data_IF_834393911888
#
_entry.id   IF_834393911888
#
_cell.length_a   1.000
_cell.length_b   1.000
_cell.length_c   1.000
_cell.angle_alpha   90.00
_cell.angle_beta   90.00
_cell.angle_gamma   90.00
#
_symmetry.space_group_name_H-M   'P 1'
#
loop_
_entity.id
_entity.type
_entity.pdbx_description
1 polymer ?
#
# COMPACT_ATOMS: atom_id res chain seq x y z
N UNK A 1 -23.70 18.53 -63.16
CA UNK A 1 -23.31 17.45 -62.18
C UNK A 1 -23.68 16.16 -62.33
N UNK A 2 -22.23 15.39 -62.85
CA UNK A 2 -22.91 14.34 -63.29
C UNK A 2 -22.76 13.12 -61.80
N UNK A 3 -23.22 12.44 -62.38
CA UNK A 3 -23.81 11.49 -61.07
C UNK A 3 -22.71 10.61 -60.63
N UNK A 4 -21.75 10.54 -60.95
CA UNK A 4 -20.07 9.95 -61.07
C UNK A 4 -19.62 11.21 -60.17
N UNK A 5 -19.51 12.42 -60.66
CA UNK A 5 -18.92 13.49 -59.74
C UNK A 5 -19.63 13.34 -58.06
N UNK A 6 -21.62 13.29 -57.83
CA UNK A 6 -21.33 13.36 -56.41
C UNK A 6 -21.43 11.86 -55.78
N UNK A 7 -21.54 10.57 -56.71
CA UNK A 7 -20.48 9.58 -55.52
C UNK A 7 -19.01 9.74 -55.51
N UNK A 8 -18.09 10.62 -56.14
CA UNK A 8 -16.82 10.44 -56.03
C UNK A 8 -16.42 11.40 -54.38
N UNK A 9 -17.47 12.35 -54.54
CA UNK A 9 -17.07 13.45 -53.79
C UNK A 9 -17.95 12.83 -52.55
N UNK A 10 -18.85 12.05 -52.34
CA UNK A 10 -19.57 11.33 -51.17
C UNK A 10 -18.43 10.22 -50.65
N UNK A 11 -17.76 10.08 -51.39
CA UNK A 11 -16.61 8.60 -50.82
C UNK A 11 -15.56 9.27 -50.40
N UNK A 12 -14.92 10.69 -50.77
CA UNK A 12 -14.14 11.79 -50.34
C UNK A 12 -14.29 12.01 -48.89
N UNK A 13 -16.15 12.10 -48.54
CA UNK A 13 -16.07 12.64 -47.44
C UNK A 13 -16.46 11.52 -46.12
N UNK A 14 -16.47 10.12 -46.64
CA UNK A 14 -16.73 9.18 -46.29
C UNK A 14 -15.47 8.90 -45.59
N UNK A 15 -14.52 8.94 -46.30
CA UNK A 15 -12.84 8.58 -45.65
C UNK A 15 -12.28 9.90 -45.08
N UNK A 16 -12.58 10.99 -45.16
CA UNK A 16 -12.29 12.19 -44.24
C UNK A 16 -12.90 11.79 -42.96
N UNK A 17 -14.38 10.86 -43.04
CA UNK A 17 -14.79 11.12 -41.50
C UNK A 17 -14.15 9.76 -40.54
N UNK A 18 -13.37 8.85 -41.37
CA UNK A 18 -12.73 7.65 -40.75
C UNK A 18 -11.51 8.23 -40.11
N UNK A 19 -11.03 9.01 -40.64
CA UNK A 19 -9.60 9.29 -40.54
C UNK A 19 -9.22 10.42 -38.76
N UNK A 20 -10.64 10.70 -38.72
CA UNK A 20 -11.02 11.79 -37.36
C UNK A 20 -11.45 10.88 -35.61
N UNK A 21 -11.03 9.31 -36.11
CA UNK A 21 -11.40 8.85 -34.70
C UNK A 21 -9.89 7.95 -34.06
N UNK A 22 -9.13 8.66 -34.30
CA UNK A 22 -7.99 8.52 -33.63
C UNK A 22 -8.39 9.42 -32.35
N UNK A 23 -8.95 8.60 -31.02
CA UNK A 23 -9.20 8.99 -29.83
C UNK A 23 -7.98 9.09 -29.32
N UNK A 24 -7.72 10.70 -28.82
CA UNK A 24 -6.48 10.58 -28.14
C UNK A 24 -6.53 9.41 -26.74
N UNK A 25 -5.42 8.61 -26.82
CA UNK A 25 -5.45 7.85 -25.49
C UNK A 25 -4.99 8.57 -24.37
N UNK A 26 -6.00 8.32 -23.03
CA UNK A 26 -5.73 9.20 -22.14
C UNK A 26 -4.63 8.80 -21.90
N UNK A 27 -3.71 9.39 -21.07
CA UNK A 27 -2.21 8.73 -20.54
C UNK A 27 -3.00 8.01 -18.63
N UNK A 28 -2.06 7.39 -18.83
CA UNK A 28 -2.00 6.30 -17.18
C UNK A 28 -1.56 7.52 -16.55
N UNK A 29 -1.59 7.62 -15.24
CA UNK A 29 -1.25 8.61 -14.11
C UNK A 29 -0.52 7.41 -12.62
N UNK A 30 0.53 7.54 -13.09
CA UNK A 30 1.20 6.98 -11.29
C UNK A 30 1.10 7.44 -10.56
N UNK A 31 0.78 6.67 -9.10
CA UNK A 31 1.06 7.90 -7.80
C UNK A 31 1.73 6.22 -6.87
N UNK A 32 2.10 7.14 -5.68
CA UNK A 32 3.40 6.53 -5.04
C UNK A 32 2.62 6.87 -3.79
N UNK A 33 3.02 5.98 -2.22
CA UNK A 33 2.56 6.61 -1.01
C UNK A 33 3.89 6.70 -0.51
N UNK A 34 3.96 8.31 -0.15
CA UNK A 34 5.06 8.60 0.33
C UNK A 34 5.12 8.18 2.05
N UNK A 35 5.64 6.80 2.15
CA UNK A 35 6.36 6.17 3.16
C UNK A 35 7.62 6.40 4.09
N UNK A 36 7.72 7.88 3.85
CA UNK A 36 8.88 8.85 4.56
C UNK A 36 10.31 7.93 3.66
N UNK A 37 11.39 8.72 3.89
CA UNK A 37 12.75 8.87 3.37
C UNK A 37 13.39 7.24 4.11
N UNK A 38 13.39 6.21 3.22
CA UNK A 38 14.27 5.79 3.67
C UNK A 38 15.23 5.97 5.52
N UNK A 39 15.18 4.92 6.29
CA UNK A 39 15.74 5.51 7.95
C UNK A 39 17.27 5.75 7.14
N UNK A 40 17.98 6.92 7.50
CA UNK A 40 19.52 6.88 7.49
C UNK A 40 19.88 5.10 8.11
N UNK A 41 20.92 4.83 7.79
CA UNK A 41 21.49 3.73 8.64
C UNK A 41 22.00 4.19 10.10
N UNK A 42 21.00 2.85 10.96
CA UNK A 42 21.15 3.50 12.12
C UNK A 42 22.91 3.08 12.44
N UNK A 43 23.96 3.81 13.54
CA UNK A 43 25.46 3.38 13.21
C UNK A 43 24.78 2.34 14.40
N UNK A 44 26.34 0.87 14.24
CA UNK A 44 25.90 -0.30 14.54
C UNK A 44 26.08 -0.24 15.90
N UNK A 45 27.14 1.25 16.43
CA UNK A 45 26.70 1.52 18.27
C UNK A 45 25.63 1.85 18.47
N UNK A 46 24.39 1.88 18.59
CA UNK A 46 23.56 2.07 18.86
C UNK A 46 23.09 0.82 19.93
N UNK A 47 22.86 0.57 21.06
CA UNK A 47 22.51 -0.80 21.18
C UNK A 47 20.49 -0.78 21.23
N UNK A 48 20.21 -1.57 20.25
CA UNK A 48 18.84 -1.92 20.44
C UNK A 48 18.27 -1.95 21.50
N UNK A 49 16.93 -1.10 21.46
CA UNK A 49 16.23 -1.23 22.67
C UNK A 49 15.91 -2.66 23.17
N UNK A 50 15.23 -3.23 21.63
CA UNK A 50 15.17 -5.42 21.97
C UNK A 50 16.39 -5.72 20.42
N UNK A 51 16.92 -6.59 21.17
CA UNK A 51 17.57 -7.19 20.58
C UNK A 51 17.58 -8.46 19.55
N UNK A 52 16.54 -8.15 19.26
CA UNK A 52 15.89 -8.81 18.28
C UNK A 52 15.75 -8.85 17.16
N UNK A 53 15.40 -10.24 16.13
CA UNK A 53 15.45 -9.40 14.45
C UNK A 53 14.30 -9.91 13.69
N UNK A 54 13.85 -9.06 13.53
CA UNK A 54 12.11 -9.09 12.64
C UNK A 54 12.40 -9.49 11.32
N UNK A 55 11.68 -10.53 10.49
CA UNK A 55 11.31 -10.74 9.59
C UNK A 55 9.68 -10.28 8.92
N UNK A 56 9.80 -9.17 7.82
CA UNK A 56 8.57 -8.98 7.66
C UNK A 56 8.48 -9.74 6.15
N UNK A 57 6.50 -10.81 6.61
CA UNK A 57 6.34 -11.56 5.52
C UNK A 57 5.76 -10.42 4.42
N UNK A 58 5.54 -11.23 3.63
CA UNK A 58 4.37 -10.27 2.46
C UNK A 58 2.87 -10.23 3.25
N UNK A 59 2.57 -9.11 2.81
CA UNK A 59 1.29 -8.33 2.93
C UNK A 59 0.24 -9.25 2.34
N UNK A 60 -0.40 -10.20 3.14
CA UNK A 60 -2.04 -10.35 2.63
C UNK A 60 -2.84 -9.99 1.93
N UNK A 61 -3.54 -9.70 0.90
CA UNK A 61 -4.49 -8.58 0.43
C UNK A 61 -5.40 -9.20 -0.43
N UNK A 62 -6.50 -9.02 -0.62
CA UNK A 62 -7.53 -9.19 -1.85
C UNK A 62 -7.05 -9.10 -3.21
N UNK A 63 -7.60 -9.67 -4.49
CA UNK A 63 -6.96 -9.72 -5.91
C UNK A 63 -7.11 -8.44 -5.88
N UNK A 64 -7.87 -7.25 -5.58
CA UNK A 64 -8.06 -5.57 -5.39
C UNK A 64 -6.87 -4.75 -5.36
N UNK A 65 -6.41 -5.17 -4.40
CA UNK A 65 -5.11 -4.80 -3.40
C UNK A 65 -3.88 -5.13 -4.29
N UNK A 66 -4.13 -6.41 -4.99
CA UNK A 66 -2.46 -7.35 -5.80
C UNK A 66 -2.64 -6.47 -6.89
N UNK A 67 -3.19 -5.93 -7.59
CA UNK A 67 -3.22 -5.16 -8.87
C UNK A 67 -3.05 -3.62 -8.71
N UNK A 68 -2.78 -2.95 -9.31
CA UNK A 68 -1.64 -1.34 -8.88
C UNK A 68 -2.59 -0.59 -9.55
N UNK A 69 -4.24 -0.87 -9.71
CA UNK A 69 -5.53 -0.01 -10.00
C UNK A 69 -5.62 0.42 -8.44
N UNK A 70 -5.75 2.20 -8.86
CA UNK A 70 -6.36 2.42 -7.83
C UNK A 70 -8.09 1.99 -7.43
N UNK A 71 -8.43 1.57 -5.94
CA UNK A 71 -10.27 1.02 -5.87
C UNK A 71 -10.38 2.56 -5.71
N UNK A 72 -11.99 2.21 -5.95
CA UNK A 72 -13.30 3.48 -4.76
C UNK A 72 -14.37 2.43 -4.97
N UNK A 73 -15.51 3.01 -3.75
CA UNK A 73 -15.93 2.55 -3.61
C UNK A 73 -17.29 3.39 -3.25
N UNK A 74 -18.94 3.30 -3.98
CA UNK A 74 -20.23 3.79 -3.38
C UNK A 74 -20.47 2.98 -2.28
N UNK A 75 -20.19 3.35 -1.07
CA UNK A 75 -20.81 2.12 -0.45
C UNK A 75 -20.31 1.17 0.35
N UNK A 76 -21.17 0.22 1.40
CA UNK A 76 -20.15 -0.97 1.88
C UNK A 76 -20.52 -2.10 0.91
N UNK A 77 -20.69 -2.20 -0.13
CA UNK A 77 -20.97 -3.14 -0.84
C UNK A 77 -20.14 -3.35 -2.27
N UNK A 78 -20.01 -2.24 -2.69
CA UNK A 78 -19.63 -2.16 -4.36
C UNK A 78 -17.82 -1.34 -4.32
N UNK A 79 -17.47 -2.43 -4.86
CA UNK A 79 -16.35 -1.73 -5.41
C UNK A 79 -15.62 -1.84 -6.56
N UNK A 80 -15.36 -0.60 -6.99
CA UNK A 80 -14.50 -0.33 -8.67
C UNK A 80 -13.09 0.18 -8.45
N UNK A 81 -12.15 -0.09 -9.78
CA UNK A 81 -11.36 0.48 -10.02
C UNK A 81 -10.95 1.44 -10.92
N UNK A 82 -9.99 2.19 -11.37
CA UNK A 82 -10.03 3.16 -12.01
C UNK A 82 -9.32 2.68 -13.05
N UNK A 83 -9.56 3.51 -14.12
CA UNK A 83 -8.84 2.62 -15.85
C UNK A 83 -7.63 3.50 -15.85
N UNK A 84 -7.57 4.76 -15.47
CA UNK A 84 -6.02 5.39 -16.05
C UNK A 84 -5.02 6.10 -14.74
N UNK A 85 -5.77 5.40 -13.43
CA UNK A 85 -5.15 5.98 -11.84
C UNK A 85 -4.63 4.80 -11.65
N UNK A 86 -3.50 4.72 -11.08
CA UNK A 86 -2.32 3.36 -10.90
C UNK A 86 -1.73 3.79 -9.75
N UNK A 87 -1.32 2.44 -9.06
CA UNK A 87 -0.38 2.70 -8.12
C UNK A 87 0.99 2.57 -8.83
N UNK A 88 2.04 2.82 -8.53
CA UNK A 88 3.27 2.53 -9.42
C UNK A 88 3.70 1.15 -8.96
N UNK A 89 3.23 0.57 -7.78
CA UNK A 89 3.50 -1.02 -7.22
C UNK A 89 1.73 -1.66 -6.68
N UNK A 90 2.09 -2.80 -6.52
CA UNK A 90 0.60 -3.52 -5.56
C UNK A 90 0.53 -2.10 -4.37
N UNK A 91 -0.65 -2.43 -4.06
CA UNK A 91 -0.71 -1.84 -2.50
C UNK A 91 -0.21 -2.68 -1.85
N UNK A 92 -0.32 -3.77 -1.74
CA UNK A 92 0.15 -5.25 -1.29
C UNK A 92 1.40 -5.30 -0.70
N UNK A 93 2.22 -5.03 -1.85
CA UNK A 93 3.83 -4.73 -2.26
C UNK A 93 4.52 -3.45 -1.61
N UNK A 94 3.44 -2.14 -1.68
CA UNK A 94 3.59 -0.97 -1.33
C UNK A 94 3.49 -0.97 0.45
N UNK A 95 2.53 -1.53 0.82
CA UNK A 95 2.10 -2.11 2.64
C UNK A 95 3.68 -2.39 2.83
N UNK A 96 4.00 -3.81 2.08
CA UNK A 96 5.16 -4.45 3.18
C UNK A 96 6.38 -3.31 3.22
N UNK A 97 6.78 -3.26 2.15
CA UNK A 97 7.82 -1.69 2.14
C UNK A 97 7.52 -1.01 3.15
N UNK A 98 6.50 0.37 3.48
CA UNK A 98 6.13 0.76 4.22
C UNK A 98 6.21 0.51 5.70
N UNK A 99 5.99 -1.13 5.86
CA UNK A 99 5.57 -1.54 7.52
C UNK A 99 7.29 -1.51 7.82
N UNK A 100 8.17 -2.28 6.74
CA UNK A 100 9.53 -2.61 6.95
C UNK A 100 10.16 -1.35 6.86
N UNK A 101 10.37 0.20 6.35
CA UNK A 101 10.17 1.05 7.39
C UNK A 101 9.85 1.71 7.90
N UNK A 102 8.42 1.63 8.76
CA UNK A 102 8.08 1.73 9.56
C UNK A 102 8.89 1.16 11.06
N UNK A 103 8.98 0.05 11.02
CA UNK A 103 9.37 -0.75 11.94
C UNK A 103 11.31 -0.44 12.19
N UNK A 104 11.75 -0.08 11.38
CA UNK A 104 13.09 0.14 11.07
C UNK A 104 13.74 1.59 11.56
N UNK A 105 12.66 2.97 11.56
CA UNK A 105 12.70 4.16 11.88
C UNK A 105 13.12 4.40 12.98
N UNK A 106 12.40 3.36 13.71
CA UNK A 106 12.23 3.79 15.20
C UNK A 106 13.65 3.10 16.12
N UNK A 107 14.68 2.27 15.15
CA UNK A 107 15.26 1.96 15.61
C UNK A 107 15.57 1.17 17.14
N UNK A 108 14.46 0.19 17.12
CA UNK A 108 13.82 -0.96 18.30
C UNK A 108 14.67 -1.27 18.54
N UNK A 109 14.72 -2.62 16.82
CA UNK A 109 15.07 -3.70 17.12
C UNK A 109 16.45 -3.91 16.08
N UNK A 110 17.37 -4.90 16.78
CA UNK A 110 18.34 -5.27 15.98
C UNK A 110 18.53 -5.03 14.62
N UNK A 111 17.70 -5.98 13.96
CA UNK A 111 17.19 -5.51 12.30
C UNK A 111 16.23 -5.94 11.76
N UNK A 112 15.61 -5.47 11.04
CA UNK A 112 14.39 -5.91 10.37
C UNK A 112 14.64 -5.70 9.15
N UNK A 113 14.15 -6.31 8.15
CA UNK A 113 14.13 -7.45 6.84
C UNK A 113 13.13 -7.80 6.07
N UNK A 114 12.96 -8.02 5.06
CA UNK A 114 12.09 -8.52 4.27
C UNK A 114 12.10 -10.34 4.59
N UNK A 115 11.11 -11.21 4.25
CA UNK A 115 11.36 -12.98 4.50
C UNK A 115 12.13 -13.25 3.14
N UNK A 116 13.12 -13.52 3.29
CA UNK A 116 13.53 -14.42 2.35
C UNK A 116 14.44 -15.53 2.41
N UNK A 117 14.89 -16.51 1.70
CA UNK A 117 14.99 -17.59 2.28
C UNK A 117 16.48 -18.12 3.20
N UNK A 118 16.93 -17.47 3.45
CA UNK A 118 18.63 -17.13 3.79
C UNK A 118 18.82 -16.47 4.87
N UNK A 119 17.68 -15.74 5.30
CA UNK A 119 17.69 -14.47 6.47
C UNK A 119 16.86 -15.65 7.57
N UNK A 120 17.66 -15.51 8.28
CA UNK A 120 16.89 -15.80 9.88
C UNK A 120 16.94 -14.85 10.63
N UNK A 121 15.24 -15.16 11.31
CA UNK A 121 14.69 -14.09 12.39
C UNK A 121 14.65 -14.69 13.96
N UNK A 122 13.77 -13.76 14.73
CA UNK A 122 13.78 -14.53 15.64
C UNK A 122 12.17 -14.59 15.56
N UNK A 123 11.04 -13.58 14.82
CA UNK A 123 9.85 -13.46 14.48
C UNK A 123 9.22 -13.24 13.73
N UNK A 124 8.61 -13.30 12.83
CA UNK A 124 7.60 -12.56 11.03
C UNK A 124 7.02 -11.88 11.71
N UNK A 125 6.62 -10.55 11.41
CA UNK A 125 5.72 -9.76 11.29
C UNK A 125 4.88 -10.04 10.01
N UNK A 126 3.51 -10.37 9.93
CA UNK A 126 3.17 -10.59 8.91
C UNK A 126 1.88 -9.56 8.86
N UNK A 127 1.73 -9.09 7.48
CA UNK A 127 0.72 -8.01 7.58
C UNK A 127 -0.48 -8.49 6.78
N UNK A 128 -1.70 -7.72 7.05
CA UNK A 128 -3.03 -8.03 6.40
C UNK A 128 -3.67 -6.75 5.90
N UNK A 129 -3.86 -6.30 4.61
CA UNK A 129 -4.45 -4.97 4.00
C UNK A 129 -5.97 -5.56 3.57
N UNK A 130 -7.05 -4.81 3.99
CA UNK A 130 -8.37 -5.44 3.98
C UNK A 130 -8.90 -4.17 3.33
N UNK A 131 -8.61 -2.71 3.52
CA UNK A 131 -8.76 -1.75 3.15
C UNK A 131 -7.48 -0.41 2.74
N UNK A 132 -7.86 -0.13 0.93
CA UNK A 132 -6.87 0.94 0.90
C UNK A 132 -7.48 1.42 -0.45
N UNK A 133 -8.47 2.51 -0.30
CA UNK A 133 -9.62 3.20 -1.23
C UNK A 133 -10.49 4.26 -0.87
N UNK A 134 -10.91 4.83 -2.45
CA UNK A 134 -11.43 5.96 -2.18
C UNK A 134 -12.85 5.36 -1.59
N UNK A 135 -13.59 6.16 -0.53
CA UNK A 135 -15.25 5.81 0.01
C UNK A 135 -15.85 7.07 -1.35
N UNK A 136 -16.91 6.59 -1.51
CA UNK A 136 -17.65 7.95 -1.96
C UNK A 136 -19.04 8.25 -1.49
N UNK A 137 -19.25 9.47 -1.35
CA UNK A 137 -20.01 9.57 -0.30
C UNK A 137 -20.33 11.26 -0.05
N UNK A 138 -21.16 11.59 0.68
CA UNK A 138 -21.97 13.07 0.40
C UNK A 138 -20.45 13.91 1.26
N UNK A 139 -19.20 13.17 1.97
CA UNK A 139 -18.19 13.19 1.89
C UNK A 139 -17.18 12.60 1.56
N UNK A 140 -15.88 13.06 0.70
CA UNK A 140 -15.36 11.86 -0.07
C UNK A 140 -14.44 11.89 1.12
N UNK A 141 -13.90 10.21 1.30
CA UNK A 141 -13.24 9.47 2.09
C UNK A 141 -11.61 8.65 1.98
N UNK A 142 -10.94 8.83 2.60
CA UNK A 142 -9.38 7.74 1.89
C UNK A 142 -9.79 7.05 3.31
N UNK A 143 -10.00 5.28 2.81
CA UNK A 143 -10.04 4.43 3.47
C UNK A 143 -8.73 3.47 3.78
N UNK A 144 -8.34 3.28 5.14
CA UNK A 144 -7.22 2.38 5.56
C UNK A 144 -7.34 1.44 6.44
N UNK A 145 -7.18 0.37 6.35
CA UNK A 145 -7.61 -0.99 7.27
C UNK A 145 -6.56 -2.01 7.02
N UNK A 146 -5.85 -2.04 8.37
CA UNK A 146 -4.42 -2.98 8.11
C UNK A 146 -4.16 -3.72 9.13
N UNK A 147 -4.04 -5.41 9.57
CA UNK A 147 -3.47 -5.73 10.37
C UNK A 147 -2.25 -6.00 10.70
N UNK A 148 -1.56 -6.30 11.90
CA UNK A 148 0.11 -6.81 11.15
C UNK A 148 -0.62 -7.97 12.99
N UNK A 149 0.58 -9.06 12.49
CA UNK A 149 0.49 -10.54 13.19
C UNK A 149 1.86 -10.51 13.83
N UNK A 150 2.15 -11.02 14.98
CA UNK A 150 3.55 -11.13 15.23
C UNK A 150 3.83 -12.95 15.21
N UNK A 151 4.27 -13.21 14.59
CA UNK A 151 4.62 -15.05 14.70
C UNK A 151 5.35 -15.39 15.09
N UNK A 152 5.62 -16.29 16.17
CA UNK A 152 7.21 -17.13 16.77
C UNK A 152 7.04 -18.27 15.66
N UNK A 153 8.72 -18.68 14.43
CA UNK A 153 8.54 -19.36 14.21
C UNK A 153 9.03 -20.80 15.07
N UNK A 154 9.21 -20.54 16.22
CA UNK A 154 9.78 -21.82 17.31
C UNK A 154 8.54 -22.26 17.84
N UNK A 155 7.08 -21.66 18.05
CA UNK A 155 6.07 -21.82 18.54
C UNK A 155 5.10 -22.81 17.72
N UNK A 156 5.17 -22.17 16.34
CA UNK A 156 3.90 -21.81 15.54
C UNK A 156 3.57 -21.46 15.89
N UNK A 157 2.83 -20.17 16.50
CA UNK A 157 2.01 -20.00 17.03
C UNK A 157 1.92 -17.87 16.67
N UNK A 158 0.61 -17.37 16.61
CA UNK A 158 1.10 -16.16 16.47
C UNK A 158 0.81 -15.76 17.84
N UNK A 159 1.51 -15.12 18.14
CA UNK A 159 1.98 -14.43 19.80
C UNK A 159 1.08 -13.01 20.04
N UNK A 160 0.79 -12.11 18.95
CA UNK A 160 0.46 -11.09 18.86
C UNK A 160 -0.31 -10.45 18.03
N UNK A 161 -1.41 -9.78 17.59
CA UNK A 161 -1.99 -9.51 16.87
C UNK A 161 -2.47 -7.70 17.28
N UNK A 162 -2.48 -6.92 16.16
CA UNK A 162 -3.42 -5.42 16.39
C UNK A 162 -4.05 -5.46 15.25
N UNK A 163 -4.95 -4.04 15.05
CA UNK A 163 -5.46 -3.48 13.61
C UNK A 163 -5.40 -1.96 13.73
N UNK A 164 -5.49 -1.95 12.36
CA UNK A 164 -5.93 -0.06 12.66
C UNK A 164 -7.04 -0.31 11.17
N UNK A 165 -7.87 0.55 11.58
CA UNK A 165 -8.78 1.06 10.57
C UNK A 165 -9.35 2.51 10.64
N UNK A 166 -9.26 3.41 10.04
CA UNK A 166 -9.70 4.66 9.77
C UNK A 166 -10.16 4.88 8.76
N UNK A 167 -11.12 6.39 8.03
CA UNK A 167 -11.70 6.54 7.32
C UNK A 167 -11.13 8.19 7.45
N UNK A 168 -10.07 8.42 6.47
CA UNK A 168 -9.43 10.22 6.40
C UNK A 168 -10.73 11.08 5.52
N UNK A 169 -10.74 11.90 6.14
CA UNK A 169 -11.65 13.12 5.27
C UNK A 169 -10.69 13.64 3.94
N UNK A 170 -10.96 13.79 2.86
CA UNK A 170 -10.31 14.16 1.66
C UNK A 170 -10.72 15.42 1.07
N UNK A 171 -9.56 16.38 0.99
CA UNK A 171 -9.81 17.72 1.01
C UNK A 171 -9.39 18.14 -0.32
N UNK A 172 -10.63 17.89 -1.38
CA UNK A 172 -10.29 18.42 -2.35
C UNK A 172 -11.38 17.65 -3.06
N UNK A 173 -11.08 17.10 -4.51
CA UNK A 173 -11.77 16.37 -5.30
C UNK A 173 -11.13 15.72 -6.60
N UNK A 174 -10.04 15.69 -7.00
CA UNK A 174 -8.90 15.30 -7.56
C UNK A 174 -8.03 13.73 -6.78
N UNK A 175 -8.13 12.67 -7.44
CA UNK A 175 -7.38 11.54 -7.12
C UNK A 175 -6.22 11.81 -6.51
N UNK A 176 -5.80 12.79 -7.28
CA UNK A 176 -4.48 13.46 -6.08
C UNK A 176 -4.55 13.15 -4.89
N UNK A 177 -5.53 14.08 -4.54
CA UNK A 177 -6.28 14.65 -3.31
C UNK A 177 -6.45 13.59 -1.89
N UNK A 178 -6.88 12.47 -2.83
CA UNK A 178 -7.22 11.18 -2.30
C UNK A 178 -5.82 10.28 -1.90
N UNK A 179 -4.83 10.39 -2.84
CA UNK A 179 -3.61 9.81 -2.78
C UNK A 179 -2.75 10.39 -1.41
N UNK A 180 -3.28 11.66 -1.51
CA UNK A 180 -2.55 12.43 -0.59
C UNK A 180 -3.28 11.77 0.91
N UNK A 181 -4.33 11.77 1.35
CA UNK A 181 -5.19 11.69 2.20
C UNK A 181 -5.30 9.94 2.65
N UNK A 182 -5.08 9.05 1.48
CA UNK A 182 -4.35 7.80 2.00
C UNK A 182 -3.17 7.67 2.56
N UNK A 183 -2.32 8.78 1.62
CA UNK A 183 -1.07 8.68 2.44
C UNK A 183 -0.63 9.26 4.08
N UNK A 184 -1.32 9.85 4.21
CA UNK A 184 -1.27 10.37 5.95
C UNK A 184 -2.06 9.07 6.61
N UNK A 185 -3.28 8.52 5.99
CA UNK A 185 -3.87 8.01 6.90
C UNK A 185 -3.05 6.39 7.15
N UNK A 186 -2.47 5.92 5.83
CA UNK A 186 -1.63 4.93 6.44
C UNK A 186 0.10 5.10 7.20
N UNK A 187 0.38 6.07 6.68
CA UNK A 187 1.50 6.79 7.86
C UNK A 187 1.01 7.10 9.52
N UNK A 188 0.01 7.34 9.44
CA UNK A 188 -0.58 7.38 11.09
C UNK A 188 -1.03 6.06 11.89
N UNK A 189 -1.36 5.12 10.76
CA UNK A 189 -1.77 3.81 10.93
C UNK A 189 -0.54 2.96 11.46
N UNK A 190 0.13 3.14 10.38
CA UNK A 190 1.52 1.80 11.03
C UNK A 190 2.75 2.25 12.05
N UNK A 191 2.00 4.13 12.27
CA UNK A 191 3.10 4.69 13.25
C UNK A 191 2.21 3.95 14.14
N UNK A 192 1.05 4.06 14.71
CA UNK A 192 0.50 3.36 15.81
C UNK A 192 0.72 1.63 16.14
N UNK A 193 0.53 1.27 15.12
CA UNK A 193 0.66 -0.07 14.84
C UNK A 193 2.33 -0.59 15.27
N UNK A 194 2.89 -0.23 14.69
CA UNK A 194 4.46 -0.32 15.40
C UNK A 194 4.85 -0.12 16.95
N UNK A 195 4.43 1.37 17.19
CA UNK A 195 4.39 1.77 18.47
C UNK A 195 3.73 0.45 19.62
N UNK A 196 2.55 0.02 19.14
CA UNK A 196 1.56 -1.52 20.34
C UNK A 196 2.67 -2.33 19.78
N UNK A 197 3.52 -2.31 18.70
CA UNK A 197 4.20 -3.52 18.79
C UNK A 197 5.48 -3.61 19.51
N UNK A 198 6.07 -2.01 19.48
CA UNK A 198 7.10 -1.62 20.11
C UNK A 198 6.91 -1.83 21.89
N UNK A 199 6.18 -1.46 22.13
CA UNK A 199 5.22 -1.91 23.84
C UNK A 199 4.93 -3.39 24.21
N UNK A 200 4.36 -3.71 23.00
CA UNK A 200 4.18 -5.57 23.18
C UNK A 200 5.78 -6.46 23.76
N UNK A 201 6.84 -5.47 23.42
CA UNK A 201 7.83 -6.10 23.81
C UNK A 201 8.55 -5.60 24.96
N UNK A 202 8.12 -4.37 24.99
CA UNK A 202 8.27 -3.74 26.37
C UNK A 202 7.95 -4.54 27.60
N UNK A 203 6.62 -5.14 27.31
CA UNK A 203 5.79 -5.84 28.43
C UNK A 203 6.00 -7.20 29.03
N UNK A 204 6.59 -7.57 27.48
CA UNK A 204 7.21 -9.52 27.13
C UNK A 204 8.24 -9.03 26.92
N UNK A 205 9.22 -9.20 27.43
CA UNK A 205 10.64 -8.69 27.58
C UNK A 205 10.94 -10.50 26.50
N UNK A 206 11.73 -10.27 25.12
CA UNK A 206 12.20 -11.72 24.67
C UNK A 206 13.24 -12.29 25.63
N UNK A 207 13.04 -13.33 25.66
CA UNK A 207 13.89 -14.42 26.16
C UNK A 207 15.84 -13.62 25.58
N UNK A 208 16.59 -13.33 26.37
CA UNK A 208 18.00 -13.23 25.55
C UNK A 208 18.85 -14.61 25.06
N UNK A 209 18.22 -15.30 24.18
CA UNK A 209 19.11 -16.31 23.02
C UNK A 209 20.86 -16.10 23.28
N UNK A 210 21.01 -17.08 24.42
CA UNK A 210 22.54 -16.84 24.73
C UNK A 210 23.27 -17.15 23.37
N UNK A 211 24.28 -16.53 22.96
CA UNK A 211 24.66 -16.80 21.43
C UNK A 211 25.61 -17.59 21.84
N UNK A 212 25.71 -19.06 21.33
CA UNK A 212 26.37 -19.93 20.87
C UNK A 212 26.82 -20.07 20.15
#
# INVERSE_FOLDING_TARGET
>A
MTTRQVRQALLIILAAGVSAACGASRPVKYYVLDTGTAPAPVPDSSPARFPIRLLVGRVAASHLYRDDRLVYGSGPVQLGTYEYERWAESPADMMQEALIRSLQSGGAYRSVSGLRSNVRGDYIVRGHLYALNEVQGPTLLARFSFQIELFDPKTNVTIWSDSYAHDEPVTGKKVSDVVEALDRNVNAGLTQLTAHLAQYFADHPPERTSAQ
#
